data_IF_162203906626
#
_entry.id   IF_162203906626
#
_cell.length_a   1.000
_cell.length_b   1.000
_cell.length_c   1.000
_cell.angle_alpha   90.00
_cell.angle_beta   90.00
_cell.angle_gamma   90.00
#
_symmetry.space_group_name_H-M   'P 1'
#
loop_
_entity.id
_entity.type
_entity.pdbx_description
1 polymer ?
#
# COMPACT_ATOMS: atom_id res chain seq x y z
N UNK A 1 -35.60 40.40 11.94
CA UNK A 1 -34.92 40.59 10.58
C UNK A 1 -34.26 39.47 10.22
N UNK A 2 -34.48 39.13 9.27
CA UNK A 2 -33.79 37.27 8.18
C UNK A 2 -33.00 37.63 7.21
N UNK A 3 -31.91 37.94 7.08
CA UNK A 3 -30.92 38.01 5.91
C UNK A 3 -30.65 36.63 5.16
N UNK A 4 -32.00 36.36 4.33
CA UNK A 4 -31.11 35.18 3.79
C UNK A 4 -30.00 35.58 2.76
N UNK A 5 -28.59 34.76 2.91
CA UNK A 5 -27.81 35.05 1.81
C UNK A 5 -27.94 34.20 0.57
N UNK A 6 -28.47 34.21 -0.50
CA UNK A 6 -27.87 33.11 -1.50
C UNK A 6 -26.80 32.86 -2.44
N UNK A 7 -26.49 32.36 -2.17
CA UNK A 7 -25.20 31.53 -2.66
C UNK A 7 -24.88 31.59 -4.29
N UNK A 8 -23.82 32.53 -4.82
CA UNK A 8 -23.38 32.46 -6.24
C UNK A 8 -22.42 31.11 -6.34
N UNK A 9 -23.09 29.81 -6.80
CA UNK A 9 -22.15 28.71 -7.57
C UNK A 9 -21.67 29.22 -9.20
N UNK A 10 -20.38 29.75 -8.88
CA UNK A 10 -19.71 30.19 -9.69
C UNK A 10 -17.66 29.53 -9.39
N UNK A 11 -17.98 28.28 -10.59
CA UNK A 11 -17.03 28.12 -11.50
C UNK A 11 -15.32 28.52 -11.17
N UNK A 12 -14.72 27.35 -9.92
CA UNK A 12 -13.00 27.56 -10.77
C UNK A 12 -13.03 25.99 -10.53
N UNK A 13 -12.92 25.92 -12.06
CA UNK A 13 -12.37 24.15 -12.35
C UNK A 13 -11.22 24.49 -12.73
N UNK A 14 -9.77 24.19 -12.25
CA UNK A 14 -9.11 24.02 -13.67
C UNK A 14 -7.75 25.50 -12.69
N UNK A 15 -6.88 25.26 -12.16
CA UNK A 15 -5.65 25.87 -12.48
C UNK A 15 -4.53 24.86 -11.35
N UNK A 16 -4.96 23.44 -11.73
CA UNK A 16 -3.83 22.61 -11.58
C UNK A 16 -2.40 22.90 -12.68
N UNK A 17 -1.86 23.57 -12.29
CA UNK A 17 -0.67 24.25 -13.05
C UNK A 17 0.99 24.68 -12.26
N UNK A 18 1.55 23.44 -12.35
CA UNK A 18 2.98 23.71 -12.45
C UNK A 18 3.64 24.20 -11.27
N UNK A 19 3.64 23.79 -10.42
CA UNK A 19 4.92 23.84 -9.45
C UNK A 19 5.75 22.87 -10.40
N UNK A 20 6.65 23.50 -11.16
CA UNK A 20 7.80 22.90 -11.47
C UNK A 20 8.62 22.61 -10.11
N UNK A 21 9.00 21.38 -9.78
CA UNK A 21 9.69 21.13 -8.92
C UNK A 21 11.36 21.18 -9.19
N UNK A 22 11.72 21.93 -10.01
CA UNK A 22 13.14 21.71 -10.38
C UNK A 22 13.80 23.11 -10.81
N UNK A 23 13.09 23.93 -10.21
CA UNK A 23 13.62 25.49 -10.54
C UNK A 23 13.85 25.94 -8.90
N UNK A 24 14.70 25.27 -7.93
CA UNK A 24 15.48 25.59 -6.85
C UNK A 24 16.99 26.13 -7.40
N UNK A 25 17.19 26.97 -7.54
CA UNK A 25 18.56 28.12 -6.99
C UNK A 25 19.52 27.05 -7.67
N UNK A 26 20.82 26.97 -8.30
CA UNK A 26 22.06 27.26 -8.63
C UNK A 26 22.87 26.38 -7.52
N UNK A 27 22.66 25.03 -7.25
CA UNK A 27 23.37 23.60 -6.79
C UNK A 27 22.80 23.10 -6.99
N UNK A 28 23.66 22.29 -7.29
CA UNK A 28 23.80 20.32 -7.82
C UNK A 28 22.50 19.90 -6.23
N UNK A 29 21.99 20.07 -6.55
CA UNK A 29 20.81 19.03 -5.51
C UNK A 29 21.41 17.34 -5.85
N UNK A 30 22.43 17.41 -5.49
CA UNK A 30 22.75 15.49 -5.05
C UNK A 30 21.13 15.61 -4.29
N UNK A 31 20.16 14.88 -4.77
CA UNK A 31 19.00 14.13 -4.09
C UNK A 31 19.83 13.37 -3.24
N UNK A 32 20.39 13.24 -2.11
CA UNK A 32 20.75 12.43 -0.94
C UNK A 32 19.34 11.11 -0.73
N UNK A 33 19.07 10.68 -1.91
CA UNK A 33 18.08 9.25 -1.77
C UNK A 33 17.78 9.81 0.24
N UNK A 34 17.09 9.85 0.59
CA UNK A 34 16.83 10.11 2.23
C UNK A 34 16.55 8.22 2.32
N UNK A 35 17.24 7.61 1.92
CA UNK A 35 17.43 6.29 2.36
C UNK A 35 16.81 6.12 4.08
N UNK A 36 15.33 6.50 4.53
CA UNK A 36 14.49 5.85 5.43
C UNK A 36 15.26 4.78 5.63
N UNK A 37 15.81 4.56 6.60
CA UNK A 37 16.65 2.97 6.96
C UNK A 37 16.05 2.18 6.42
N UNK A 38 17.21 1.56 4.95
CA UNK A 38 16.34 0.57 4.70
C UNK A 38 15.46 -0.79 5.28
N UNK A 39 16.27 -1.55 6.70
CA UNK A 39 15.03 -2.31 7.25
C UNK A 39 13.54 -1.70 7.59
N UNK A 40 13.35 -0.31 7.74
CA UNK A 40 12.04 0.20 8.11
C UNK A 40 11.21 0.53 6.93
N UNK A 41 11.61 0.63 6.03
CA UNK A 41 10.85 -0.16 4.45
C UNK A 41 10.44 -1.03 4.62
N UNK A 42 11.61 -2.09 4.50
CA UNK A 42 11.42 -3.24 4.19
C UNK A 42 10.52 -3.74 5.62
N UNK A 43 10.23 -3.53 6.73
CA UNK A 43 10.10 -4.55 8.04
C UNK A 43 8.57 -3.73 7.56
N UNK A 44 8.37 -2.20 6.99
CA UNK A 44 6.79 -1.87 6.25
C UNK A 44 6.16 -2.99 5.65
N UNK A 45 6.89 -3.25 4.45
CA UNK A 45 6.76 -3.83 3.48
C UNK A 45 6.33 -5.36 3.82
N UNK A 46 6.94 -6.08 5.03
CA UNK A 46 6.61 -7.05 5.30
C UNK A 46 5.29 -7.24 6.44
N UNK A 47 5.30 -6.03 6.62
CA UNK A 47 4.24 -6.27 7.79
C UNK A 47 2.59 -5.93 6.52
N UNK A 48 3.06 -4.99 5.56
CA UNK A 48 1.83 -5.37 4.47
C UNK A 48 1.50 -6.79 4.09
N UNK A 49 2.31 -7.38 3.37
CA UNK A 49 2.25 -8.89 3.13
C UNK A 49 1.82 -9.51 4.10
N UNK A 50 1.73 -9.02 5.37
CA UNK A 50 1.52 -10.19 6.82
C UNK A 50 0.34 -9.89 6.53
N UNK A 51 -0.27 -8.87 6.27
CA UNK A 51 -2.14 -8.14 6.56
C UNK A 51 -2.84 -8.39 4.98
N UNK A 52 -2.21 -8.59 4.11
CA UNK A 52 -2.32 -8.85 3.34
C UNK A 52 -2.97 -10.74 2.88
N UNK A 53 -1.73 -11.37 3.46
CA UNK A 53 -2.09 -12.71 3.94
C UNK A 53 -3.76 -12.84 4.62
N UNK A 54 -3.54 -12.30 5.88
CA UNK A 54 -4.17 -12.37 7.08
C UNK A 54 -5.97 -11.90 6.03
N UNK A 55 -5.64 -11.04 5.86
CA UNK A 55 -7.20 -10.43 4.95
C UNK A 55 -7.91 -11.65 3.65
N UNK A 56 -6.63 -11.89 3.18
CA UNK A 56 -7.07 -13.18 2.21
C UNK A 56 -7.87 -14.38 3.32
N UNK A 57 -7.08 -14.72 4.19
CA UNK A 57 -7.81 -15.67 5.33
C UNK A 57 -9.29 -15.47 5.78
N UNK A 58 -9.42 -13.88 5.76
CA UNK A 58 -10.79 -13.57 6.37
C UNK A 58 -11.30 -13.97 5.07
N UNK A 59 -11.22 -13.54 4.07
CA UNK A 59 -12.08 -14.25 2.95
C UNK A 59 -12.25 -15.43 2.69
N UNK A 60 -11.33 -16.11 2.00
CA UNK A 60 -11.64 -17.71 2.34
C UNK A 60 -12.50 -18.87 3.24
N UNK A 61 -12.12 -17.98 4.60
CA UNK A 61 -13.11 -18.43 5.69
C UNK A 61 -14.45 -18.02 5.51
N UNK A 62 -14.64 -17.00 4.92
CA UNK A 62 -15.92 -16.48 4.52
C UNK A 62 -16.42 -15.50 6.28
N UNK A 63 -15.47 -14.87 6.82
CA UNK A 63 -15.85 -13.29 7.37
C UNK A 63 -15.73 -12.27 7.08
N UNK A 64 -15.10 -12.47 5.75
CA UNK A 64 -15.49 -10.83 4.79
C UNK A 64 -16.41 -11.01 3.23
N UNK A 65 -16.99 -10.42 3.15
CA UNK A 65 -17.61 -10.31 1.39
C UNK A 65 -16.57 -9.89 0.52
N UNK A 66 -16.62 -9.69 -0.62
CA UNK A 66 -16.01 -9.66 -1.68
C UNK A 66 -15.67 -7.99 -2.21
N UNK A 67 -16.27 -7.29 -1.36
CA UNK A 67 -16.42 -5.95 -1.43
C UNK A 67 -15.54 -5.42 -0.91
N UNK A 68 -15.37 -5.66 0.65
CA UNK A 68 -14.37 -5.14 1.86
C UNK A 68 -13.37 -6.16 1.76
N UNK A 69 -13.58 -7.23 1.16
CA UNK A 69 -12.16 -7.50 0.49
C UNK A 69 -11.31 -7.31 -0.34
N UNK A 70 -11.75 -6.52 -1.62
CA UNK A 70 -11.30 -5.90 -2.52
C UNK A 70 -11.04 -4.50 -2.09
N UNK A 71 -11.34 -3.27 -1.30
CA UNK A 71 -11.59 -2.28 -0.94
C UNK A 71 -10.10 -2.14 -0.03
N UNK A 72 -10.02 -3.34 0.85
CA UNK A 72 -8.95 -3.26 1.94
C UNK A 72 -7.66 -3.84 1.36
N UNK A 73 -7.57 -4.73 0.33
CA UNK A 73 -6.70 -5.60 -0.27
C UNK A 73 -6.54 -3.90 -1.52
N UNK A 74 -6.64 -3.45 -2.04
CA UNK A 74 -6.48 -2.16 -3.03
C UNK A 74 -5.74 -1.38 -1.99
N UNK A 75 -6.11 -0.84 -1.03
CA UNK A 75 -5.33 0.34 0.00
C UNK A 75 -4.05 -0.26 0.54
N UNK A 76 -3.92 -1.99 0.96
CA UNK A 76 -2.90 -2.35 1.22
C UNK A 76 -1.93 -2.58 -0.34
N UNK A 77 -2.62 -2.63 -1.44
CA UNK A 77 -1.48 -3.00 -2.83
C UNK A 77 -0.77 -1.83 -2.70
N UNK A 78 -1.84 -0.38 -2.41
CA UNK A 78 -1.60 1.05 -2.88
C UNK A 78 -0.17 1.10 -2.19
N UNK A 79 -0.24 1.25 -0.90
CA UNK A 79 0.94 1.32 0.17
C UNK A 79 2.27 0.64 0.25
N UNK A 80 1.90 -0.66 -0.11
CA UNK A 80 2.77 -1.53 -0.65
C UNK A 80 3.85 -1.12 -1.98
N UNK A 81 2.86 -0.38 -2.71
CA UNK A 81 3.99 -0.35 -4.28
C UNK A 81 4.85 0.78 -3.82
N UNK A 82 4.58 2.03 -2.96
CA UNK A 82 4.94 2.97 -2.83
C UNK A 82 6.06 2.67 -2.04
N UNK A 83 5.63 1.38 -0.62
CA UNK A 83 7.34 1.25 -0.50
C UNK A 83 8.35 0.49 -1.06
N UNK A 84 7.67 -0.45 -1.66
CA UNK A 84 8.71 -1.50 -2.78
C UNK A 84 9.23 -0.55 -3.77
N UNK A 85 8.84 0.49 -4.40
CA UNK A 85 9.44 1.18 -5.51
C UNK A 85 10.73 2.12 -4.29
N UNK A 86 10.80 2.16 -3.46
CA UNK A 86 11.83 2.89 -2.72
C UNK A 86 12.99 1.99 -2.29
N UNK A 87 12.84 0.63 -2.48
CA UNK A 87 13.99 -0.22 -1.85
C UNK A 87 14.86 -0.30 -3.44
N UNK A 88 15.78 -1.10 -2.39
CA UNK A 88 16.91 -1.06 -3.26
C UNK A 88 16.90 -2.52 -3.44
N UNK A 89 17.26 -3.01 -4.92
CA UNK A 89 17.62 -4.60 -5.42
C UNK A 89 17.37 -5.34 -4.24
N UNK A 90 18.17 -5.57 -3.63
CA UNK A 90 18.76 -6.48 -2.29
C UNK A 90 17.56 -6.48 -1.29
N UNK A 91 17.19 -5.50 -0.96
CA UNK A 91 15.85 -5.60 -0.35
C UNK A 91 14.58 -5.90 -1.16
N UNK A 92 14.20 -5.73 -1.85
CA UNK A 92 13.18 -6.02 -3.35
C UNK A 92 12.85 -7.81 -2.95
N UNK A 93 14.67 -8.35 -3.22
CA UNK A 93 14.41 -9.63 -3.14
C UNK A 93 13.86 -10.58 -1.98
N UNK A 94 15.15 -9.44 -0.96
CA UNK A 94 14.02 -10.02 0.84
C UNK A 94 12.89 -10.17 0.87
N UNK A 95 12.16 -9.10 0.22
CA UNK A 95 10.30 -8.98 0.40
C UNK A 95 9.89 -9.89 -0.55
N UNK A 96 10.13 -10.35 -1.91
CA UNK A 96 9.60 -11.34 -2.62
C UNK A 96 9.94 -12.34 -2.01
N UNK A 97 10.81 -13.17 -1.37
CA UNK A 97 11.09 -14.92 -0.42
C UNK A 97 10.07 -14.21 0.51
N UNK A 98 9.93 -13.36 1.42
CA UNK A 98 8.85 -13.48 2.41
C UNK A 98 7.66 -13.53 2.21
N UNK A 99 7.35 -12.95 0.97
CA UNK A 99 6.03 -13.09 0.32
C UNK A 99 5.54 -14.62 -0.37
N UNK A 100 6.70 -14.77 -1.01
CA UNK A 100 6.73 -16.33 -1.52
C UNK A 100 6.71 -17.75 0.03
N UNK A 101 7.15 -17.14 0.90
CA UNK A 101 6.75 -18.31 2.36
C UNK A 101 5.63 -18.00 3.00
N UNK A 102 5.12 -16.81 2.85
CA UNK A 102 3.94 -16.37 3.24
C UNK A 102 2.76 -16.85 2.61
N UNK A 103 2.85 -17.11 1.57
CA UNK A 103 1.58 -18.07 0.57
C UNK A 103 1.63 -19.38 0.62
N UNK A 104 3.19 -19.79 0.70
CA UNK A 104 3.43 -21.46 1.35
C UNK A 104 2.77 -21.70 2.19
N UNK A 105 2.98 -20.96 3.16
CA UNK A 105 2.51 -20.94 4.84
C UNK A 105 0.82 -21.09 4.69
N UNK A 106 0.32 -20.34 3.98
CA UNK A 106 -1.34 -20.10 3.71
C UNK A 106 -1.59 -21.23 3.11
N UNK A 107 -1.39 -22.04 1.86
CA UNK A 107 -1.58 -22.87 1.35
C UNK A 107 -1.43 -24.44 2.15
N UNK A 108 -0.02 -24.34 2.77
CA UNK A 108 -0.09 -25.59 3.87
C UNK A 108 -1.25 -25.84 5.17
N UNK A 109 -1.78 -24.79 5.64
CA UNK A 109 -2.30 -24.85 6.75
C UNK A 109 -4.40 -24.61 6.10
N UNK A 110 -4.64 -24.36 4.78
CA UNK A 110 -5.42 -24.61 4.07
C UNK A 110 -5.33 -26.61 3.74
N UNK A 111 -4.30 -26.78 3.66
CA UNK A 111 -4.35 -28.30 3.27
C UNK A 111 -4.48 -28.98 4.31
N UNK A 112 -3.96 -28.63 5.72
CA UNK A 112 -3.93 -29.22 6.96
C UNK A 112 -5.40 -28.88 7.70
N UNK A 113 -6.09 -28.07 7.52
CA UNK A 113 -7.39 -27.96 7.73
C UNK A 113 -8.33 -28.61 7.17
N UNK A 114 -8.59 -29.20 6.11
CA UNK A 114 -9.16 -30.02 5.10
C UNK A 114 -8.52 -31.88 5.73
N UNK A 115 -7.42 -32.12 6.05
CA UNK A 115 -7.18 -33.39 6.62
C UNK A 115 -7.90 -33.47 8.19
N UNK A 116 -7.80 -32.41 8.68
CA UNK A 116 -8.47 -32.44 10.02
C UNK A 116 -10.05 -32.82 10.22
N UNK A 117 -10.42 -32.41 9.20
CA UNK A 117 -12.32 -32.38 8.81
C UNK A 117 -13.01 -33.50 8.35
N UNK A 118 -11.74 -34.64 8.18
CA UNK A 118 -12.02 -35.45 7.14
C UNK A 118 -12.20 -36.85 8.44
#
# INVERSE_FOLDING_TARGET
>A
MKITFMLPVILLVVACHNTNPEQGSGGKKVDRQISLSSSGIVDSAKAIINQQVALKNQYLNGKINQYHFQERNNSLMATYKVLFNSLSPADTLEIYKHRLLKEKEMLQDSINKTKIQQ
#
